data_IF_112031036824
#
_entry.id   IF_112031036824
#
_cell.length_a   1.000
_cell.length_b   1.000
_cell.length_c   1.000
_cell.angle_alpha   90.00
_cell.angle_beta   90.00
_cell.angle_gamma   90.00
#
_symmetry.space_group_name_H-M   'P 1'
#
loop_
_entity.id
_entity.type
_entity.pdbx_description
1 polymer ?
#
# COMPACT_ATOMS: atom_id res chain seq x y z
N UNK A 1 -3.31 -11.23 -25.72
CA UNK A 1 -4.05 -9.43 -25.83
C UNK A 1 -4.79 -9.73 -24.63
N UNK A 2 -4.70 -8.77 -23.87
CA UNK A 2 -5.50 -7.80 -22.85
C UNK A 2 -7.06 -7.69 -23.41
N UNK A 3 -8.42 -8.53 -22.67
CA UNK A 3 -9.49 -8.27 -23.39
C UNK A 3 -9.94 -6.82 -23.29
N UNK A 4 -10.56 -5.80 -23.65
CA UNK A 4 -10.40 -4.55 -23.73
C UNK A 4 -11.39 -4.27 -22.70
N UNK A 5 -12.33 -5.16 -22.39
CA UNK A 5 -13.74 -4.66 -21.21
C UNK A 5 -11.94 -4.85 -19.80
N UNK A 6 -10.96 -6.02 -19.72
CA UNK A 6 -10.49 -5.52 -18.14
C UNK A 6 -9.64 -4.16 -18.53
N UNK A 7 -8.95 -3.68 -19.90
CA UNK A 7 -8.33 -2.42 -20.00
C UNK A 7 -9.13 -1.36 -19.41
N UNK A 8 -10.74 -1.23 -19.89
CA UNK A 8 -11.66 -0.05 -19.50
C UNK A 8 -11.58 -0.11 -18.33
N UNK A 9 -11.94 -1.48 -17.32
CA UNK A 9 -11.93 -1.27 -15.90
C UNK A 9 -10.40 -0.98 -15.09
N UNK A 10 -9.54 -1.01 -15.82
CA UNK A 10 -8.23 -0.57 -14.97
C UNK A 10 -7.91 0.82 -15.43
N UNK A 11 -8.63 1.28 -16.49
CA UNK A 11 -8.56 3.21 -16.48
C UNK A 11 -10.01 3.52 -15.88
N UNK A 12 -10.82 2.76 -15.35
CA UNK A 12 -11.80 3.36 -14.78
C UNK A 12 -10.80 3.21 -13.31
N UNK A 13 -10.89 2.25 -12.85
CA UNK A 13 -9.97 2.38 -11.70
C UNK A 13 -8.47 3.54 -11.26
N UNK A 14 -7.84 3.67 -12.61
CA UNK A 14 -7.03 4.93 -12.67
C UNK A 14 -7.68 6.45 -12.95
N UNK A 15 -8.69 6.64 -13.17
CA UNK A 15 -9.66 7.82 -13.36
C UNK A 15 -10.16 8.13 -11.80
N UNK A 16 -10.84 6.80 -11.28
CA UNK A 16 -11.14 7.02 -9.84
C UNK A 16 -9.99 7.28 -9.15
N UNK A 17 -9.35 6.69 -8.96
CA UNK A 17 -8.68 7.31 -8.07
C UNK A 17 -7.60 8.62 -8.41
N UNK A 18 -7.89 8.90 -9.59
CA UNK A 18 -7.26 10.42 -9.84
C UNK A 18 -8.55 11.37 -9.42
N UNK A 19 -9.80 11.05 -9.80
CA UNK A 19 -10.63 11.94 -9.39
C UNK A 19 -10.88 12.50 -7.65
N UNK A 20 -10.59 10.97 -7.18
CA UNK A 20 -10.19 11.32 -5.89
C UNK A 20 -9.28 11.90 -5.00
N UNK A 21 -8.03 12.18 -5.86
CA UNK A 21 -6.91 12.91 -5.36
C UNK A 21 -7.29 14.51 -6.02
N UNK A 22 -8.65 14.75 -6.64
CA UNK A 22 -9.21 15.93 -6.96
C UNK A 22 -9.87 16.62 -5.32
N UNK A 23 -10.36 15.72 -4.37
CA UNK A 23 -10.89 16.28 -3.79
C UNK A 23 -10.04 17.19 -2.21
N UNK A 24 -10.01 18.24 -2.55
CA UNK A 24 -9.18 19.06 -1.72
C UNK A 24 -9.40 19.74 -0.18
N UNK A 25 -10.88 19.48 -0.11
CA UNK A 25 -11.49 20.45 0.41
C UNK A 25 -12.22 19.63 1.89
N UNK A 26 -11.47 20.12 3.20
CA UNK A 26 -11.65 19.67 4.42
C UNK A 26 -10.87 18.73 5.04
N UNK A 27 -10.13 17.52 4.00
CA UNK A 27 -10.15 16.66 4.65
C UNK A 27 -8.62 17.00 5.86
N UNK A 28 -8.11 16.73 7.07
CA UNK A 28 -7.17 17.04 6.95
C UNK A 28 -6.03 15.54 7.48
N UNK A 29 -4.80 16.03 6.73
CA UNK A 29 -3.99 14.68 6.57
C UNK A 29 -2.95 14.83 7.68
N UNK A 30 -3.35 13.33 8.50
CA UNK A 30 -2.59 13.80 9.44
C UNK A 30 -1.74 12.71 9.18
N UNK A 31 -0.35 12.34 10.38
CA UNK A 31 0.21 11.39 10.03
C UNK A 31 -0.56 10.03 10.89
N UNK A 32 -0.30 9.17 11.14
CA UNK A 32 -0.77 7.63 10.81
C UNK A 32 -0.47 8.06 12.40
N UNK A 33 -1.42 7.86 13.95
CA UNK A 33 -0.38 7.16 14.81
C UNK A 33 -0.50 5.35 14.91
N UNK A 34 0.66 5.16 14.14
CA UNK A 34 1.08 3.84 14.51
C UNK A 34 2.14 3.70 14.96
N UNK A 35 2.50 2.53 15.82
CA UNK A 35 3.58 2.20 17.20
C UNK A 35 4.52 1.38 16.66
N UNK A 36 5.80 1.18 16.96
CA UNK A 36 6.63 0.49 16.84
C UNK A 36 6.08 -1.10 16.63
N UNK A 37 5.16 -1.92 17.53
CA UNK A 37 4.82 -3.12 17.55
C UNK A 37 3.44 -3.11 16.68
N UNK A 38 3.34 -2.11 15.85
CA UNK A 38 1.55 -2.43 14.89
C UNK A 38 1.98 -3.58 13.62
N UNK A 39 1.32 -4.39 13.65
CA UNK A 39 1.11 -5.65 12.85
C UNK A 39 -0.01 -5.24 11.38
N UNK A 40 0.30 -4.99 10.69
CA UNK A 40 -0.57 -4.85 9.30
C UNK A 40 -0.61 -6.26 8.52
N UNK A 41 -2.36 -6.65 8.66
CA UNK A 41 -2.06 -7.70 7.83
C UNK A 41 -2.75 -7.39 6.14
N UNK A 42 -1.96 -7.70 5.18
CA UNK A 42 -2.92 -7.65 3.76
C UNK A 42 -2.74 -8.03 2.79
N UNK A 43 -3.67 -8.44 2.11
CA UNK A 43 -3.88 -9.45 1.14
C UNK A 43 -3.62 -8.86 -0.45
N UNK A 44 -3.35 -9.63 -1.45
CA UNK A 44 -3.01 -11.16 -1.52
C UNK A 44 -1.32 -11.26 -1.36
N UNK A 45 -0.56 -9.96 -0.84
CA UNK A 45 0.50 -9.98 -0.35
C UNK A 45 -0.01 -10.07 0.88
N UNK A 46 -0.38 -11.15 1.56
CA UNK A 46 -1.01 -11.62 2.77
C UNK A 46 0.41 -11.56 3.78
N UNK A 47 0.09 -11.36 5.34
CA UNK A 47 1.94 -10.69 5.93
C UNK A 47 1.62 -10.25 6.82
N UNK A 48 2.49 -10.52 7.75
CA UNK A 48 2.42 -9.76 9.79
C UNK A 48 3.82 -8.09 9.09
N UNK A 49 3.22 -7.25 8.68
CA UNK A 49 4.23 -6.49 8.52
C UNK A 49 4.22 -5.02 9.94
N UNK A 50 5.65 -4.95 9.75
CA UNK A 50 5.67 -3.88 11.08
C UNK A 50 6.27 -2.38 10.23
N UNK A 51 5.65 -1.21 10.96
CA UNK A 51 5.95 -0.02 10.24
C UNK A 51 7.65 0.39 10.31
N UNK A 52 7.96 0.92 9.65
CA UNK A 52 9.33 1.59 9.44
C UNK A 52 9.73 4.04 9.65
N UNK A 53 9.77 3.49 10.79
CA UNK A 53 9.74 5.38 10.95
C UNK A 53 11.35 6.05 10.92
N UNK A 54 10.50 7.56 10.31
CA UNK A 54 11.88 8.57 10.69
C UNK A 54 12.30 8.70 11.58
N UNK A 55 13.44 9.85 11.76
CA UNK A 55 13.70 9.98 13.07
C UNK A 55 12.96 11.21 13.93
N UNK A 56 11.81 12.10 13.40
CA UNK A 56 10.19 12.51 13.59
C UNK A 56 9.63 11.51 13.76
N UNK A 57 9.44 10.24 13.82
CA UNK A 57 8.30 9.24 14.14
C UNK A 57 7.28 9.15 12.54
N UNK A 58 7.60 9.70 11.65
CA UNK A 58 6.42 9.47 10.51
C UNK A 58 7.10 7.97 9.97
N UNK A 59 5.29 7.71 9.45
CA UNK A 59 6.00 6.66 8.75
C UNK A 59 5.97 6.40 7.16
N UNK A 60 7.48 5.77 6.92
CA UNK A 60 7.79 6.23 5.45
C UNK A 60 8.18 4.62 4.99
N UNK A 61 8.24 3.52 5.74
CA UNK A 61 7.61 2.09 4.63
C UNK A 61 6.69 1.07 6.00
N UNK A 62 6.77 -0.57 5.42
CA UNK A 62 6.47 -1.32 5.61
C UNK A 62 7.21 -2.50 5.58
N UNK A 63 7.76 -3.52 6.43
CA UNK A 63 8.53 -4.82 6.28
C UNK A 63 8.07 -5.41 7.23
N UNK A 64 7.74 -6.83 6.26
CA UNK A 64 7.68 -7.67 7.45
C UNK A 64 7.76 -8.88 6.31
N UNK A 65 6.83 -10.68 6.96
CA UNK A 65 6.70 -11.56 6.14
C UNK A 65 5.87 -12.11 5.81
N UNK A 66 5.58 -12.25 4.48
CA UNK A 66 4.18 -12.23 3.70
C UNK A 66 4.25 -14.34 4.16
N UNK A 67 2.36 -14.30 3.89
CA UNK A 67 2.21 -15.92 3.74
C UNK A 67 2.59 -17.21 3.17
N UNK A 68 3.24 -16.40 1.92
CA UNK A 68 3.92 -17.22 1.06
C UNK A 68 5.74 -17.66 1.32
N UNK A 69 5.94 -17.53 2.47
CA UNK A 69 7.17 -17.60 2.90
C UNK A 69 8.37 -16.70 3.06
N UNK A 70 7.81 -15.62 2.25
CA UNK A 70 8.94 -14.56 1.72
C UNK A 70 9.01 -13.28 2.82
N UNK A 71 9.70 -12.29 2.54
CA UNK A 71 9.42 -10.82 3.17
C UNK A 71 9.58 -9.72 2.17
N UNK A 72 9.12 -9.13 2.46
CA UNK A 72 8.52 -7.76 1.95
C UNK A 72 9.40 -6.33 2.59
N UNK A 73 9.81 -5.70 1.66
CA UNK A 73 10.02 -4.48 2.24
C UNK A 73 9.19 -3.36 1.01
N UNK A 74 8.30 -2.48 1.85
CA UNK A 74 7.35 -1.42 1.23
C UNK A 74 7.72 0.08 1.74
N UNK A 75 8.51 0.87 1.13
CA UNK A 75 8.91 2.38 1.22
C UNK A 75 7.89 3.01 0.50
N UNK A 76 7.38 4.12 0.92
CA UNK A 76 6.87 5.42 0.74
C UNK A 76 7.36 6.23 -0.05
N UNK A 77 7.05 6.96 -1.11
CA UNK A 77 7.97 8.16 -1.45
C UNK A 77 7.89 9.45 -0.94
N UNK A 78 6.23 9.37 0.28
CA UNK A 78 6.81 10.68 1.38
C UNK A 78 6.26 9.50 2.37
N UNK A 79 5.96 10.69 3.84
CA UNK A 79 5.47 10.37 4.63
C UNK A 79 4.11 9.76 4.52
N UNK A 80 3.62 8.81 5.23
CA UNK A 80 2.42 7.97 5.48
C UNK A 80 1.08 9.13 6.20
N UNK A 81 0.04 9.62 4.74
CA UNK A 81 -0.82 10.37 5.50
C UNK A 81 -2.26 9.48 5.60
N UNK A 82 -3.21 9.58 6.84
CA UNK A 82 -4.45 9.41 6.52
C UNK A 82 -5.01 9.94 5.86
N UNK A 83 -6.08 9.74 5.29
CA UNK A 83 -7.24 9.70 3.83
C UNK A 83 -6.51 10.47 3.19
N UNK A 84 -5.05 9.74 2.56
CA UNK A 84 -4.31 10.31 1.47
C UNK A 84 -4.45 9.12 0.66
N UNK A 85 -3.97 9.06 -0.76
CA UNK A 85 -3.25 8.04 -1.40
C UNK A 85 -1.48 8.44 -1.03
N UNK A 86 -0.91 6.96 -0.47
CA UNK A 86 0.04 7.35 -0.20
C UNK A 86 1.23 6.17 -1.01
N UNK A 87 1.73 6.65 -1.77
CA UNK A 87 2.15 6.32 -3.05
C UNK A 87 3.56 5.32 -2.73
N UNK A 88 4.16 4.04 -3.16
CA UNK A 88 5.15 3.57 -2.50
C UNK A 88 5.56 2.59 -4.15
N UNK A 89 7.10 2.52 -3.59
CA UNK A 89 7.83 1.46 -4.64
C UNK A 89 7.96 -0.16 -3.36
N UNK A 90 8.09 -1.34 -3.74
CA UNK A 90 8.31 -2.44 -2.85
C UNK A 90 9.36 -3.37 -3.51
N UNK A 91 9.77 -3.99 -2.79
CA UNK A 91 10.60 -5.57 -3.16
C UNK A 91 10.34 -6.10 -2.03
N UNK A 92 10.40 -7.67 -2.30
CA UNK A 92 10.66 -8.98 -1.88
C UNK A 92 11.06 -10.26 -2.42
N UNK A 93 10.28 -10.92 -1.65
CA UNK A 93 10.54 -12.75 -2.20
C UNK A 93 8.81 -13.21 -1.47
N UNK A 94 8.49 -13.58 -2.64
CA UNK A 94 7.40 -14.78 -2.55
C UNK A 94 8.10 -16.28 -2.82
N UNK A 95 8.64 -17.32 -1.94
CA UNK A 95 9.01 -18.66 -1.88
C UNK A 95 9.93 -18.61 -2.62
N UNK A 96 10.60 -17.52 -2.16
CA UNK A 96 12.26 -17.14 -2.24
C UNK A 96 12.40 -16.67 -3.69
N UNK A 97 11.58 -16.41 -4.66
CA UNK A 97 11.23 -15.68 -5.90
C UNK A 97 11.78 -14.46 -5.68
N UNK A 98 12.43 -13.64 -6.43
CA UNK A 98 12.71 -12.39 -5.88
C UNK A 98 11.05 -10.94 -6.31
N UNK A 99 11.12 -10.01 -5.91
CA UNK A 99 10.16 -9.36 -7.15
C UNK A 99 10.00 -7.82 -6.75
N UNK A 100 9.46 -6.84 -7.59
CA UNK A 100 9.63 -5.50 -7.53
C UNK A 100 8.08 -5.06 -7.65
N UNK A 101 7.79 -3.92 -6.94
CA UNK A 101 5.96 -3.57 -6.96
C UNK A 101 5.97 -2.49 -7.16
N UNK A 102 4.91 -1.40 -7.11
CA UNK A 102 4.70 -0.08 -6.93
C UNK A 102 3.24 -0.40 -7.18
N UNK A 103 2.85 1.11 -5.83
CA UNK A 103 1.27 1.13 -5.76
C UNK A 103 1.20 2.37 -5.44
N UNK A 104 0.28 2.47 -4.56
CA UNK A 104 -1.00 3.20 -3.83
C UNK A 104 -1.54 2.67 -2.92
N UNK A 105 -1.27 2.99 -1.26
CA UNK A 105 -1.97 2.90 0.03
C UNK A 105 -3.10 3.53 0.11
N UNK A 106 -4.41 3.95 -0.04
CA UNK A 106 -5.25 4.38 0.72
C UNK A 106 -5.56 4.43 2.06
N UNK A 107 -5.14 4.63 3.25
CA UNK A 107 -5.33 5.18 4.42
C UNK A 107 -6.66 5.56 4.78
N UNK A 108 -7.60 4.91 5.05
CA UNK A 108 -9.08 5.80 5.32
C UNK A 108 -8.73 6.26 7.34
N UNK A 109 -8.33 5.72 8.19
CA UNK A 109 -8.01 6.11 9.21
C UNK A 109 -6.55 5.44 9.87
N UNK A 110 -6.45 5.59 11.14
CA UNK A 110 -4.90 5.14 11.78
C UNK A 110 -5.28 3.72 11.61
N UNK A 111 -6.29 2.89 11.18
CA UNK A 111 -6.02 1.16 11.46
C UNK A 111 -6.70 0.66 10.05
N UNK A 112 -6.86 1.39 9.28
CA UNK A 112 -7.81 0.48 7.87
C UNK A 112 -6.97 1.13 6.18
N UNK A 113 -6.71 0.60 5.66
CA UNK A 113 -5.82 0.94 4.35
C UNK A 113 -6.21 -0.26 3.17
N UNK A 114 -6.40 0.34 2.49
CA UNK A 114 -6.65 0.11 0.65
C UNK A 114 -5.27 0.33 0.08
N UNK A 115 -4.81 -0.83 -0.72
CA UNK A 115 -4.25 -0.86 -1.23
C UNK A 115 -4.44 -1.12 -3.38
N UNK A 116 -3.53 -0.50 -3.96
CA UNK A 116 -3.73 -0.91 -5.50
C UNK A 116 -2.39 -0.63 -6.12
N UNK A 117 -2.14 -1.59 -6.68
CA UNK A 117 -0.67 -2.08 -7.22
C UNK A 117 -0.20 -3.25 -8.20
N UNK A 118 0.68 -3.01 -8.44
CA UNK A 118 1.28 -4.35 -9.55
C UNK A 118 3.07 -4.81 -9.38
N UNK A 119 2.85 -6.20 -9.30
CA UNK A 119 4.06 -7.02 -8.97
C UNK A 119 4.40 -7.32 -9.99
N UNK A 120 5.62 -7.41 -11.02
CA UNK A 120 5.78 -7.23 -12.28
C UNK A 120 4.93 -6.45 -13.15
N UNK A 121 3.91 -7.00 -13.75
CA UNK A 121 3.17 -6.52 -14.79
C UNK A 121 1.45 -7.42 -14.34
N UNK A 122 1.72 -7.71 -13.18
CA UNK A 122 0.30 -8.63 -12.08
C UNK A 122 0.13 -7.43 -11.70
N UNK A 123 -1.17 -6.58 -11.76
CA UNK A 123 -2.17 -6.41 -10.81
C UNK A 123 -2.43 -6.66 -9.79
N UNK A 124 -2.80 -5.82 -8.73
CA UNK A 124 -3.05 -6.55 -6.97
C UNK A 124 -4.17 -5.23 -6.68
N UNK A 125 -5.11 -5.81 -5.87
CA UNK A 125 -5.79 -4.87 -5.41
C UNK A 125 -5.35 -5.37 -3.71
N UNK A 126 -5.52 -4.52 -2.15
CA UNK A 126 -5.02 -5.05 -1.29
C UNK A 126 -5.86 -4.54 0.03
N UNK A 127 -5.56 -4.91 1.17
CA UNK A 127 -6.69 -4.33 2.41
C UNK A 127 -5.99 -5.02 3.37
N UNK A 128 -5.47 -3.96 4.37
CA UNK A 128 -4.75 -4.56 5.45
C UNK A 128 -5.69 -3.50 6.64
N UNK A 129 -5.47 -4.46 7.85
CA UNK A 129 -6.00 -3.78 9.20
C UNK A 129 -4.90 -3.84 10.14
N UNK A 130 -4.11 -2.74 11.06
CA UNK A 130 -3.56 -2.50 11.95
C UNK A 130 -4.28 -3.72 13.33
N UNK A 131 -3.34 -4.27 13.89
CA UNK A 131 -3.72 -4.67 14.89
C UNK A 131 -2.97 -4.28 16.48
#
# INVERSE_FOLDING_TARGET
MLNPTKVLFLVAIFVLASAVLGQTGGIQYANPDWKTNTTIFSIPHYGIWSPVFTSKGEVVGLRGFNLLLGYTWRNYLEPVKVHRFNTFWEWGFLFFFPYVGFGTDYLFDDNALLTVGMIYLTPYLGFGIKF
#
